data_IF_553116936657
#
_entry.id   IF_553116936657
#
_cell.length_a   1.000
_cell.length_b   1.000
_cell.length_c   1.000
_cell.angle_alpha   90.00
_cell.angle_beta   90.00
_cell.angle_gamma   90.00
#
_symmetry.space_group_name_H-M   'P 1'
#
loop_
_entity.id
_entity.type
_entity.pdbx_description
1 polymer ?
#
# COMPACT_ATOMS: atom_id res chain seq x y z
N UNK A 1 -46.60 -44.13 -29.99
CA UNK A 1 -46.40 -43.72 -28.64
C UNK A 1 -44.96 -43.40 -28.65
N UNK A 2 -44.31 -43.07 -27.76
CA UNK A 2 -43.33 -42.65 -27.36
C UNK A 2 -41.57 -42.74 -27.96
N UNK A 3 -41.40 -41.44 -28.28
CA UNK A 3 -40.19 -40.90 -27.57
C UNK A 3 -38.54 -41.25 -27.47
N UNK A 4 -37.80 -40.36 -27.95
CA UNK A 4 -36.23 -40.40 -27.59
C UNK A 4 -35.55 -38.97 -28.04
N UNK A 5 -35.51 -38.18 -27.52
CA UNK A 5 -34.62 -37.12 -27.77
C UNK A 5 -34.24 -37.13 -26.29
N UNK A 6 -32.58 -36.73 -26.59
CA UNK A 6 -32.07 -36.58 -25.33
C UNK A 6 -32.27 -35.17 -24.77
N UNK A 7 -32.07 -34.76 -23.52
CA UNK A 7 -32.79 -33.80 -22.34
C UNK A 7 -31.73 -32.33 -22.77
N UNK A 8 -32.21 -31.21 -22.88
CA UNK A 8 -31.23 -30.02 -22.77
C UNK A 8 -30.82 -29.68 -21.94
N UNK A 9 -30.00 -29.07 -21.95
CA UNK A 9 -29.02 -28.80 -20.52
C UNK A 9 -29.53 -27.64 -20.14
N UNK A 10 -30.08 -27.67 -18.70
CA UNK A 10 -30.59 -26.15 -17.90
C UNK A 10 -29.57 -25.36 -17.57
N UNK A 11 -29.46 -24.43 -18.22
CA UNK A 11 -29.10 -23.08 -18.06
C UNK A 11 -29.44 -22.61 -16.55
N UNK A 12 -28.12 -22.93 -15.30
CA UNK A 12 -28.14 -22.92 -14.08
C UNK A 12 -27.69 -21.03 -13.61
N UNK A 13 -29.02 -20.61 -13.78
CA UNK A 13 -29.16 -19.12 -12.64
C UNK A 13 -27.40 -18.51 -12.60
N UNK A 14 -27.55 -17.35 -13.61
CA UNK A 14 -26.94 -16.01 -13.11
C UNK A 14 -27.28 -15.63 -11.56
N UNK A 15 -25.89 -15.95 -11.14
CA UNK A 15 -25.13 -15.36 -9.98
C UNK A 15 -25.12 -13.89 -10.11
N UNK A 16 -26.23 -12.96 -8.99
CA UNK A 16 -25.97 -11.68 -8.91
C UNK A 16 -24.36 -10.89 -8.54
N UNK A 17 -23.67 -10.58 -9.62
CA UNK A 17 -22.19 -9.80 -9.39
C UNK A 17 -22.26 -9.29 -8.12
N UNK A 18 -21.72 -9.62 -6.93
CA UNK A 18 -21.22 -8.47 -6.39
C UNK A 18 -21.08 -7.62 -6.27
N UNK A 19 -21.28 -6.41 -6.12
CA UNK A 19 -21.15 -5.23 -6.43
C UNK A 19 -19.87 -4.48 -5.65
N UNK A 20 -18.96 -4.34 -6.62
CA UNK A 20 -17.36 -4.05 -6.19
C UNK A 20 -17.55 -2.64 -5.38
N UNK A 21 -18.29 -2.25 -4.09
CA UNK A 21 -17.87 -0.97 -3.76
C UNK A 21 -15.98 -0.42 -3.72
N UNK A 22 -15.97 0.26 -4.80
CA UNK A 22 -14.79 1.12 -4.56
C UNK A 22 -14.75 1.97 -3.78
N UNK A 23 -13.96 1.41 -2.38
CA UNK A 23 -13.78 2.58 -1.62
C UNK A 23 -12.03 2.65 -1.88
N UNK A 24 -12.19 4.16 -2.55
CA UNK A 24 -10.89 4.94 -2.80
C UNK A 24 -11.27 6.23 -2.85
N UNK A 25 -10.31 6.93 -2.41
CA UNK A 25 -9.03 6.70 -1.22
C UNK A 25 -9.49 8.24 -0.18
N UNK A 26 -9.23 7.90 1.14
CA UNK A 26 -8.71 8.71 2.12
C UNK A 26 -7.72 9.69 1.30
N UNK A 27 -7.71 11.27 1.17
CA UNK A 27 -6.39 12.05 0.08
C UNK A 27 -6.76 13.22 1.10
N UNK A 28 -6.01 13.34 2.06
CA UNK A 28 -5.95 14.12 2.41
C UNK A 28 -4.58 14.63 3.58
N UNK A 29 -4.66 13.77 4.04
CA UNK A 29 -2.61 13.45 4.61
C UNK A 29 -1.77 13.10 4.41
N UNK A 30 -1.56 12.30 3.31
CA UNK A 30 -0.57 11.43 3.09
C UNK A 30 0.43 12.55 1.63
N UNK A 31 -0.31 13.62 1.73
CA UNK A 31 0.42 14.44 0.36
C UNK A 31 2.18 14.77 1.09
N UNK A 32 2.19 15.56 1.83
CA UNK A 32 3.08 15.89 2.61
C UNK A 32 4.82 15.30 2.65
N UNK A 33 4.77 14.08 2.95
CA UNK A 33 5.94 13.10 2.61
C UNK A 33 6.39 12.74 1.25
N UNK A 34 4.99 12.42 0.56
CA UNK A 34 5.25 12.36 -1.04
C UNK A 34 5.90 13.59 -1.74
N UNK A 35 6.16 14.56 -0.67
CA UNK A 35 6.88 15.68 -1.43
C UNK A 35 8.27 15.82 -0.97
N UNK A 36 8.34 14.82 0.06
CA UNK A 36 9.95 15.42 0.53
C UNK A 36 11.05 14.80 -0.34
N UNK A 37 11.94 15.74 -0.83
CA UNK A 37 13.29 14.75 -1.69
C UNK A 37 13.83 14.16 -1.47
N UNK A 38 14.35 12.77 -2.17
CA UNK A 38 15.47 11.54 -1.61
C UNK A 38 16.55 12.42 -0.99
N UNK A 39 16.67 11.85 0.23
CA UNK A 39 17.71 12.45 0.97
C UNK A 39 17.46 13.16 1.86
N UNK A 40 16.14 13.36 2.39
CA UNK A 40 15.44 13.96 3.24
C UNK A 40 15.35 13.19 4.65
N UNK A 41 15.74 14.02 5.36
CA UNK A 41 15.83 13.01 7.21
C UNK A 41 14.00 13.17 7.43
N UNK A 42 13.77 11.79 7.92
CA UNK A 42 12.36 11.94 8.08
C UNK A 42 12.81 10.66 9.94
N UNK A 43 11.42 11.13 10.59
CA UNK A 43 10.80 10.28 11.93
C UNK A 43 10.42 9.38 11.47
N UNK A 44 9.98 7.90 12.15
CA UNK A 44 8.85 7.34 12.97
C UNK A 44 7.70 7.72 13.74
N UNK A 45 6.68 7.43 13.54
CA UNK A 45 5.56 7.74 14.57
C UNK A 45 5.65 7.15 16.17
N UNK A 46 5.78 7.27 17.28
CA UNK A 46 6.27 6.51 18.22
C UNK A 46 7.92 6.18 18.00
N UNK A 47 8.61 6.89 17.47
CA UNK A 47 10.33 6.89 17.26
C UNK A 47 11.00 7.19 19.09
N UNK A 48 11.80 5.93 19.22
CA UNK A 48 12.30 6.26 20.85
C UNK A 48 13.24 7.51 20.54
N UNK A 49 13.17 8.21 21.29
CA UNK A 49 14.65 10.15 21.34
C UNK A 49 16.04 9.49 21.29
N UNK A 50 15.99 8.08 21.66
CA UNK A 50 18.07 7.31 21.38
C UNK A 50 17.84 7.31 19.92
N UNK A 51 16.82 7.26 18.88
CA UNK A 51 17.21 6.77 17.92
C UNK A 51 17.32 7.87 16.76
N UNK A 52 18.40 7.71 15.81
CA UNK A 52 18.37 8.97 14.90
C UNK A 52 17.44 8.81 13.64
N UNK A 53 17.20 10.57 13.48
CA UNK A 53 16.17 10.00 11.92
C UNK A 53 16.44 9.55 10.78
N UNK A 54 16.48 8.57 10.08
CA UNK A 54 16.17 7.95 8.90
C UNK A 54 16.47 8.69 7.46
N UNK A 55 17.54 8.43 6.63
CA UNK A 55 17.23 9.23 5.90
C UNK A 55 16.01 8.57 4.51
N UNK A 56 15.22 9.68 3.87
CA UNK A 56 14.73 9.06 2.99
C UNK A 56 15.46 8.72 1.67
N UNK A 57 15.10 7.50 1.33
CA UNK A 57 15.53 6.76 -0.19
C UNK A 57 14.15 7.34 -1.37
N UNK A 58 12.83 6.54 -1.28
CA UNK A 58 12.29 7.21 -2.57
C UNK A 58 10.69 6.69 -1.56
N UNK A 59 9.88 7.39 -2.21
CA UNK A 59 7.95 6.99 -1.68
C UNK A 59 7.31 6.33 -3.11
N UNK A 60 6.90 5.44 -3.15
CA UNK A 60 5.99 4.78 -4.39
C UNK A 60 5.16 4.09 -3.85
N UNK A 61 3.74 4.23 -3.99
CA UNK A 61 2.32 3.83 -4.11
C UNK A 61 1.98 3.46 -2.41
N UNK A 62 2.25 4.92 -1.56
CA UNK A 62 2.00 5.16 -0.21
C UNK A 62 2.83 4.48 0.69
N UNK A 63 4.24 3.73 -0.07
CA UNK A 63 5.40 3.58 0.62
C UNK A 63 6.45 4.35 0.58
N UNK A 64 7.21 4.07 1.73
CA UNK A 64 8.52 5.12 1.32
C UNK A 64 9.85 3.93 2.07
N UNK A 65 10.82 4.10 1.21
CA UNK A 65 11.80 2.91 1.71
C UNK A 65 13.10 4.35 2.16
N UNK A 66 13.58 3.85 3.65
CA UNK A 66 14.24 4.56 4.46
C UNK A 66 15.27 3.79 4.83
N UNK A 67 16.43 4.58 5.58
CA UNK A 67 17.60 3.90 5.91
C UNK A 67 18.35 4.57 7.61
N UNK A 68 19.35 4.16 8.10
CA UNK A 68 19.82 4.66 8.79
C UNK A 68 21.29 4.64 8.19
N UNK A 69 22.04 5.66 8.77
CA UNK A 69 23.22 5.78 8.34
C UNK A 69 24.37 4.79 9.22
N UNK A 70 24.45 4.27 9.90
CA UNK A 70 24.92 3.33 10.87
C UNK A 70 24.29 2.06 10.10
N UNK A 71 23.45 1.42 9.31
CA UNK A 71 23.56 0.14 8.74
C UNK A 71 24.29 0.39 7.65
N UNK A 72 24.63 -1.09 6.69
CA UNK A 72 25.30 -1.46 5.35
C UNK A 72 24.69 -0.23 4.44
N UNK A 73 25.34 0.42 3.43
CA UNK A 73 25.04 1.14 2.13
C UNK A 73 23.81 0.68 1.43
N UNK A 74 23.51 -0.47 1.51
CA UNK A 74 22.73 -1.39 0.53
C UNK A 74 21.24 -1.68 1.69
N UNK A 75 21.19 -1.78 2.85
CA UNK A 75 20.18 -2.13 3.93
C UNK A 75 19.03 -0.76 4.05
N UNK A 76 17.78 -1.31 3.01
CA UNK A 76 16.82 -0.25 3.17
C UNK A 76 15.72 -0.79 3.66
N UNK A 77 15.08 -0.34 4.45
CA UNK A 77 13.67 -0.65 4.83
C UNK A 77 12.31 0.01 4.62
N UNK A 78 11.37 -0.73 4.07
CA UNK A 78 10.10 -0.14 3.58
C UNK A 78 9.15 -0.02 4.58
N UNK A 79 8.34 1.10 4.96
CA UNK A 79 7.43 1.60 5.63
C UNK A 79 6.30 2.45 5.11
N UNK A 80 5.42 2.16 5.81
CA UNK A 80 4.11 2.92 5.48
C UNK A 80 4.24 4.50 5.63
N UNK A 81 4.22 5.36 4.52
CA UNK A 81 4.16 6.40 4.43
C UNK A 81 3.62 7.47 5.97
N UNK A 82 2.00 7.00 5.89
CA UNK A 82 1.35 7.61 7.08
C UNK A 82 2.04 7.72 8.52
N UNK A 83 3.36 6.61 8.16
CA UNK A 83 3.70 6.05 9.82
C UNK A 83 5.07 7.52 9.95
N UNK A 84 5.43 8.08 8.73
CA UNK A 84 7.02 8.92 8.45
C UNK A 84 6.47 9.89 8.79
N UNK A 85 6.87 11.32 9.87
CA UNK A 85 7.03 12.52 9.90
C UNK A 85 8.37 13.43 9.27
N UNK A 86 8.24 14.56 8.95
CA UNK A 86 9.66 15.53 8.47
C UNK A 86 10.49 15.27 9.81
N UNK A 87 11.92 15.22 10.21
CA UNK A 87 12.61 15.34 11.43
C UNK A 87 12.80 16.79 11.96
#
# INVERSE_FOLDING_TARGET
MSQGQPPQLIDTHRYPSRSNQHVVPQKQLATVLELLPPGSFVTLENQPNDLPPFQLIQCKGGRCWVRQQAWGQHVHWEVEHRRLKSA
#
